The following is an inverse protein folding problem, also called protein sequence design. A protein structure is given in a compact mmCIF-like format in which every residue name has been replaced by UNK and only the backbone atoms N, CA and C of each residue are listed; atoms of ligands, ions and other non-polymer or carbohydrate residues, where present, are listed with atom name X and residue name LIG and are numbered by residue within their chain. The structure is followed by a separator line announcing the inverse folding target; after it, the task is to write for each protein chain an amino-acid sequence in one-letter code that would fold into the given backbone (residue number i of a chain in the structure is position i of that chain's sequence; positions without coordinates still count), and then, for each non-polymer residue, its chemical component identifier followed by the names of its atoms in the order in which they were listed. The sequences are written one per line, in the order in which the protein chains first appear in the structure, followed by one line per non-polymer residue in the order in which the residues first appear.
data_IF_861678830153
#
_entry.id   IF_861678830153
#
_cell.length_a   1.000
_cell.length_b   1.000
_cell.length_c   1.000
_cell.angle_alpha   90.00
_cell.angle_beta   90.00
_cell.angle_gamma   90.00
#
_symmetry.space_group_name_H-M   'P 1'
#
loop_
_entity.id
_entity.type
_entity.pdbx_description
1 polymer ?
#
# COMPACT_ATOMS: atom_id res chain seq x y z
N UNK A 1 27.35 35.26 27.94
CA UNK A 1 26.58 35.32 26.60
C UNK A 1 25.98 34.28 26.18
N UNK A 2 25.51 34.27 24.72
CA UNK A 2 23.91 33.92 24.26
C UNK A 2 24.08 32.31 24.08
N UNK A 3 25.95 32.13 23.99
CA UNK A 3 26.43 30.99 23.14
C UNK A 3 25.91 29.34 23.79
N UNK A 4 25.78 29.42 24.81
CA UNK A 4 24.87 28.16 25.81
C UNK A 4 23.65 28.16 25.52
N UNK A 5 22.74 29.19 25.40
CA UNK A 5 21.32 28.85 24.65
C UNK A 5 21.51 28.54 23.24
N UNK A 6 22.12 28.80 21.99
CA UNK A 6 22.74 28.23 21.34
C UNK A 6 22.85 26.33 21.39
N UNK A 7 23.75 26.11 22.11
CA UNK A 7 24.15 25.22 22.10
C UNK A 7 23.26 23.97 22.83
N UNK A 8 22.49 24.83 23.61
CA UNK A 8 21.05 24.10 24.07
C UNK A 8 20.07 23.60 23.07
N UNK A 9 19.80 24.94 22.32
CA UNK A 9 19.04 23.98 21.24
C UNK A 9 19.51 23.18 20.19
N UNK A 10 20.67 23.75 19.60
CA UNK A 10 21.51 22.04 18.93
C UNK A 10 21.37 21.06 19.73
N UNK A 11 21.40 21.01 21.05
CA UNK A 11 21.48 19.65 21.61
C UNK A 11 20.12 18.78 21.79
N UNK A 12 18.92 19.82 22.12
CA UNK A 12 17.48 19.70 21.53
C UNK A 12 17.34 19.13 20.33
N UNK A 13 17.52 19.68 19.46
CA UNK A 13 17.27 19.42 18.05
C UNK A 13 18.10 18.31 17.62
N UNK A 14 19.28 18.33 17.61
CA UNK A 14 19.97 16.88 17.25
C UNK A 14 19.19 15.67 18.27
N UNK A 15 19.19 15.99 19.60
CA UNK A 15 18.17 14.67 19.87
C UNK A 15 16.81 14.66 19.55
N UNK A 16 16.07 15.59 19.25
CA UNK A 16 15.20 14.98 18.66
C UNK A 16 14.91 14.36 17.63
N UNK A 17 15.69 14.79 16.58
CA UNK A 17 16.31 14.34 14.89
C UNK A 17 16.69 12.56 15.54
N UNK A 18 17.20 12.49 16.36
CA UNK A 18 18.37 10.94 16.69
C UNK A 18 16.45 9.87 17.10
N UNK A 19 15.83 10.66 18.30
CA UNK A 19 14.55 10.10 18.43
C UNK A 19 13.56 10.12 17.09
N UNK A 20 13.56 10.75 16.25
CA UNK A 20 12.85 10.71 15.03
C UNK A 20 13.16 9.36 13.96
N UNK A 21 14.20 9.50 13.70
CA UNK A 21 15.22 8.57 13.10
C UNK A 21 14.74 6.67 13.93
N UNK A 22 15.18 6.69 15.17
CA UNK A 22 15.07 5.64 15.91
C UNK A 22 13.54 5.24 15.90
N UNK A 23 12.57 6.03 15.92
CA UNK A 23 11.14 5.60 15.94
C UNK A 23 10.46 5.43 14.26
N UNK A 24 11.65 5.74 13.64
CA UNK A 24 11.61 5.44 11.70
C UNK A 24 12.26 3.89 11.87
N UNK A 25 13.61 3.93 12.45
CA UNK A 25 14.15 2.56 12.11
C UNK A 25 13.35 1.36 12.62
N UNK A 26 12.70 1.46 13.61
CA UNK A 26 11.89 0.81 14.64
C UNK A 26 10.71 0.78 14.24
N UNK A 27 10.01 1.45 13.55
CA UNK A 27 8.77 0.84 13.10
C UNK A 27 7.44 1.58 14.37
N UNK A 28 8.39 2.50 14.77
CA UNK A 28 7.77 3.38 16.36
C UNK A 28 7.32 2.72 17.42
N UNK A 29 8.59 1.26 17.25
CA UNK A 29 8.22 0.62 18.37
C UNK A 29 8.85 1.16 19.88
N UNK A 30 8.28 1.13 20.76
CA UNK A 30 6.75 0.37 21.02
C UNK A 30 5.41 1.40 20.78
N UNK A 31 5.82 2.93 20.68
CA UNK A 31 4.93 3.67 20.64
C UNK A 31 3.72 3.44 20.14
N UNK A 32 4.30 2.85 18.82
CA UNK A 32 3.19 2.70 17.72
C UNK A 32 2.33 1.32 17.96
N UNK A 33 2.38 0.69 18.35
CA UNK A 33 1.96 -0.40 18.80
C UNK A 33 0.96 -0.26 19.46
N UNK A 34 1.02 1.47 20.65
CA UNK A 34 -0.79 1.10 21.31
C UNK A 34 -1.70 1.75 20.17
N UNK A 35 -1.27 2.52 19.45
CA UNK A 35 -2.01 3.19 18.07
C UNK A 35 -2.48 2.42 17.47
N UNK A 36 -3.98 2.57 17.34
CA UNK A 36 -5.28 1.76 15.88
C UNK A 36 -4.43 1.56 14.98
N UNK A 37 -3.82 2.13 14.52
CA UNK A 37 -3.41 1.87 12.95
C UNK A 37 -1.85 2.51 13.36
N UNK A 38 -0.66 1.64 13.16
CA UNK A 38 1.05 2.34 13.09
C UNK A 38 1.34 3.08 11.95
N UNK A 39 1.26 4.93 12.64
CA UNK A 39 1.95 5.57 11.21
C UNK A 39 2.89 5.24 10.21
N UNK A 40 3.96 4.37 11.03
CA UNK A 40 5.15 4.16 9.99
C UNK A 40 4.91 2.96 9.39
N UNK A 41 3.47 1.87 9.29
CA UNK A 41 3.49 0.78 8.79
C UNK A 41 3.53 1.05 7.27
N UNK A 42 3.38 2.43 6.76
CA UNK A 42 3.42 2.56 5.14
C UNK A 42 4.86 2.68 4.97
N UNK A 43 6.10 2.55 5.58
CA UNK A 43 7.41 2.46 5.35
C UNK A 43 7.63 0.91 5.14
N UNK A 44 6.79 -0.10 5.40
CA UNK A 44 7.33 -1.33 5.60
C UNK A 44 6.83 -1.93 4.07
N UNK A 45 7.71 -2.90 3.86
CA UNK A 45 7.07 -4.26 3.15
C UNK A 45 6.23 -4.19 1.25
N UNK A 46 6.12 -3.01 0.85
CA UNK A 46 5.75 -2.43 -0.75
C UNK A 46 6.41 -3.30 -1.24
N UNK A 47 8.11 -3.38 -1.33
CA UNK A 47 8.83 -4.17 -2.13
C UNK A 47 8.25 -5.59 -2.16
N UNK A 48 8.36 -6.42 -1.06
CA UNK A 48 7.68 -7.68 -1.00
C UNK A 48 6.72 -7.97 -1.38
N UNK A 49 5.97 -6.84 -1.14
CA UNK A 49 4.49 -7.00 -1.92
C UNK A 49 3.85 -7.05 -3.17
N UNK A 50 5.08 -5.99 -4.08
CA UNK A 50 5.26 -5.65 -4.81
C UNK A 50 5.56 -7.20 -5.95
N UNK A 51 6.89 -7.78 -5.46
CA UNK A 51 7.50 -8.92 -6.17
C UNK A 51 6.67 -9.88 -5.95
N UNK A 52 5.69 -10.38 -4.62
CA UNK A 52 5.10 -11.15 -4.98
C UNK A 52 3.89 -11.07 -5.96
N UNK A 53 3.06 -9.67 -5.98
CA UNK A 53 2.25 -9.60 -7.21
C UNK A 53 2.48 -9.58 -7.95
N UNK A 54 4.57 -9.12 -8.93
CA UNK A 54 5.00 -9.31 -10.06
C UNK A 54 4.85 -10.79 -10.74
N UNK A 55 5.41 -12.02 -9.27
CA UNK A 55 4.96 -13.57 -9.67
C UNK A 55 3.81 -13.74 -10.03
N UNK A 56 2.76 -13.43 -9.48
CA UNK A 56 1.53 -13.58 -9.57
C UNK A 56 0.54 -12.94 -10.70
N UNK A 57 1.27 -12.13 -11.18
CA UNK A 57 0.95 -11.59 -12.46
C UNK A 57 1.58 -12.36 -13.95
N UNK A 58 2.98 -12.80 -13.69
CA UNK A 58 3.59 -13.40 -14.70
C UNK A 58 2.94 -14.99 -14.44
N UNK A 59 2.34 -16.11 -13.61
CA UNK A 59 1.90 -16.91 -13.51
C UNK A 59 0.63 -16.90 -14.09
N UNK A 60 -0.28 -16.06 -13.52
CA UNK A 60 -2.05 -16.02 -14.10
C UNK A 60 -1.99 -15.11 -15.16
N UNK A 61 -0.92 -14.64 -15.90
CA UNK A 61 -0.86 -14.00 -17.48
C UNK A 61 -1.91 -12.57 -17.45
N UNK A 62 -1.90 -12.17 -16.13
CA UNK A 62 -2.67 -11.20 -15.79
C UNK A 62 -2.06 -9.94 -16.34
N UNK A 63 -3.04 -8.69 -16.97
CA UNK A 63 -3.05 -7.17 -17.30
C UNK A 63 -1.66 -6.68 -16.72
N UNK A 64 -1.86 -6.99 -15.39
CA UNK A 64 -0.91 -5.83 -14.29
C UNK A 64 -1.44 -5.83 -13.07
N UNK A 65 -1.04 -5.21 -12.38
CA UNK A 65 -1.19 -5.21 -10.97
C UNK A 65 -2.24 -3.60 -10.58
N UNK A 66 -3.42 -4.12 -10.25
CA UNK A 66 -4.40 -2.93 -9.80
C UNK A 66 -4.22 -2.46 -8.29
N UNK A 67 -4.14 -1.28 -7.71
CA UNK A 67 -4.50 -1.16 -6.78
C UNK A 67 -6.20 0.35 -6.68
N UNK A 68 -6.67 -0.02 -5.51
CA UNK A 68 -8.08 0.85 -5.46
C UNK A 68 -8.07 2.42 -5.15
N UNK A 69 -6.40 2.83 -5.14
CA UNK A 69 -6.56 4.20 -4.25
C UNK A 69 -5.06 4.79 -5.00
N UNK A 70 -5.39 6.15 -5.68
CA UNK A 70 -4.04 6.21 -6.06
C UNK A 70 -2.64 6.75 -4.97
N UNK A 71 -2.98 6.89 -4.25
CA UNK A 71 -2.03 6.82 -3.38
C UNK A 71 -1.07 5.58 -2.56
N UNK A 72 -1.92 4.92 -3.10
CA UNK A 72 -0.93 3.02 -2.81
C UNK A 72 -0.08 2.61 -4.19
N UNK A 73 -0.83 3.65 -5.55
CA UNK A 73 0.03 3.25 -6.79
C UNK A 73 1.40 3.58 -6.38
N UNK A 74 2.04 4.49 -6.09
CA UNK A 74 3.46 4.77 -6.44
C UNK A 74 4.27 4.05 -5.99
N UNK A 75 3.93 3.88 -4.85
CA UNK A 75 5.49 2.74 -4.34
C UNK A 75 5.15 1.61 -4.73
N UNK A 76 3.85 0.74 -5.43
CA UNK A 76 3.55 0.04 -6.06
C UNK A 76 4.24 0.09 -7.74
N UNK A 77 4.37 0.84 -8.26
CA UNK A 77 4.87 1.16 -9.74
C UNK A 77 6.24 1.31 -9.54
N UNK A 78 6.91 1.93 -8.24
CA UNK A 78 8.30 1.93 -8.58
C UNK A 78 8.72 0.41 -8.12
N UNK A 79 8.23 -0.40 -7.50
CA UNK A 79 8.54 -2.13 -6.87
C UNK A 79 8.26 -2.45 -7.77
N UNK A 80 7.24 -2.93 -8.51
CA UNK A 80 6.33 -3.79 -9.13
C UNK A 80 7.20 -3.67 -10.85
N UNK A 81 8.35 -2.85 -10.75
CA UNK A 81 8.54 -2.37 -12.43
C UNK A 81 9.15 -3.91 -12.76
N UNK A 82 8.99 -4.09 -13.83
CA UNK A 82 8.35 -3.43 -15.00
C UNK A 82 6.68 -3.35 -15.52
N UNK A 83 6.35 -4.14 -14.21
CA UNK A 83 4.40 -4.10 -14.76
C UNK A 83 3.70 -2.94 -13.96
N UNK A 84 3.35 -3.15 -15.36
CA UNK A 84 2.24 -1.89 -15.18
C UNK A 84 1.03 -1.99 -13.73
N UNK A 85 0.86 -0.89 -13.46
CA UNK A 85 0.24 -0.56 -12.20
C UNK A 85 -1.43 0.26 -12.90
N UNK A 86 -2.36 -0.33 -12.55
CA UNK A 86 -3.45 0.38 -12.66
C UNK A 86 -4.44 0.70 -11.52
N UNK A 87 -4.83 1.74 -11.30
CA UNK A 87 -5.51 3.03 -10.65
C UNK A 87 -7.02 2.82 -10.29
N UNK A 88 -7.66 1.84 -9.74
CA UNK A 88 -9.30 1.64 -9.97
C UNK A 88 -10.23 2.80 -9.14
N UNK A 89 -9.77 3.61 -9.38
CA UNK A 89 -10.56 5.14 -9.10
C UNK A 89 -10.75 5.89 -10.42
N UNK A 90 -11.45 6.94 -10.13
CA UNK A 90 -12.46 7.51 -11.25
C UNK A 90 -11.93 9.00 -11.60
N UNK A 91 -10.65 8.97 -10.57
CA UNK A 91 -10.02 10.71 -11.33
C UNK A 91 -8.71 10.06 -12.48
N UNK A 92 -8.79 10.73 -13.26
CA UNK A 92 -7.06 11.39 -14.07
C UNK A 92 -5.80 11.66 -13.14
N UNK A 93 -5.40 11.22 -13.03
CA UNK A 93 -3.71 10.67 -12.46
C UNK A 93 -2.54 10.54 -13.14
N UNK A 94 -1.62 10.75 -12.68
CA UNK A 94 -0.13 10.12 -13.21
C UNK A 94 -0.13 8.93 -13.86
N UNK A 95 -0.74 8.00 -13.16
CA UNK A 95 -0.53 6.72 -13.81
C UNK A 95 -1.54 6.24 -14.75
N UNK A 96 -2.47 7.20 -14.91
CA UNK A 96 -3.24 6.75 -16.31
C UNK A 96 -2.20 7.67 -17.64
N UNK A 97 -1.52 8.56 -16.90
CA UNK A 97 -0.54 8.74 -18.63
C UNK A 97 0.65 8.06 -18.28
N UNK A 98 1.32 6.97 -17.44
CA UNK A 98 2.14 5.89 -17.47
C UNK A 98 1.64 4.93 -17.97
N UNK A 99 0.41 4.19 -17.74
CA UNK A 99 -0.06 3.10 -17.93
C UNK A 99 -1.20 2.67 -18.71
N UNK A 100 -1.80 4.05 -19.05
CA UNK A 100 -3.65 4.09 -19.22
C UNK A 100 -4.46 3.46 -18.56
N UNK A 101 -5.55 3.85 -19.11
CA UNK A 101 -6.46 3.12 -18.12
C UNK A 101 -6.79 1.67 -18.42
N UNK A 102 -7.31 0.52 -17.36
CA UNK A 102 -7.35 -0.82 -17.45
C UNK A 102 -8.39 -0.90 -18.27
N UNK A 103 -7.78 -1.44 -19.82
CA UNK A 103 -8.83 -2.74 -20.44
C UNK A 103 -10.22 -3.00 -20.03
N UNK A 104 -11.13 -3.13 -20.67
CA UNK A 104 -12.51 -3.62 -20.02
C UNK A 104 -12.24 -5.16 -20.94
N UNK A 105 -12.96 -6.40 -19.79
CA UNK A 105 -12.19 -7.94 -19.98
C UNK A 105 -10.81 -8.16 -19.50
N UNK A 106 -9.82 -7.19 -19.04
CA UNK A 106 -8.72 -7.88 -18.69
C UNK A 106 -8.94 -8.25 -17.27
N UNK A 107 -8.07 -8.87 -16.62
CA UNK A 107 -8.00 -10.03 -15.65
C UNK A 107 -6.54 -8.99 -14.57
N UNK A 108 -6.54 -8.67 -13.53
CA UNK A 108 -5.59 -8.60 -12.63
C UNK A 108 -5.15 -8.66 -11.64
N UNK A 109 -4.05 -8.86 -10.71
CA UNK A 109 -3.53 -8.53 -9.37
C UNK A 109 -3.91 -7.38 -8.96
N UNK A 110 -5.18 -7.68 -8.24
CA UNK A 110 -5.46 -6.88 -6.96
C UNK A 110 -4.83 -6.58 -5.96
N UNK A 111 -3.68 -5.76 -5.41
CA UNK A 111 -3.19 -5.66 -4.17
C UNK A 111 -3.87 -4.31 -3.20
N UNK A 112 -4.05 -5.31 -1.97
CA UNK A 112 -5.04 -4.60 -0.96
C UNK A 112 -3.95 -4.40 0.38
N UNK A 113 -4.17 -3.20 1.02
CA UNK A 113 -3.18 -2.84 1.90
C UNK A 113 -4.30 -2.81 3.37
N UNK A 114 -3.34 -3.26 4.35
CA UNK A 114 -4.17 -3.51 5.51
C UNK A 114 -4.92 -2.19 6.46
N UNK A 115 -3.70 -0.91 6.18
CA UNK A 115 -4.00 -0.29 7.05
C UNK A 115 -4.84 0.92 6.02
N UNK A 116 -5.15 0.47 4.67
CA UNK A 116 -6.12 1.59 3.73
C UNK A 116 -6.77 0.12 3.01
N UNK A 117 -7.80 -0.21 3.41
CA UNK A 117 -8.60 -1.88 3.15
C UNK A 117 -9.86 -1.19 2.23
N UNK A 118 -10.24 -1.74 1.44
CA UNK A 118 -11.27 -1.69 0.61
C UNK A 118 -12.15 -2.69 0.15
N UNK A 119 -12.94 -2.87 0.45
CA UNK A 119 -13.89 -4.40 -0.14
C UNK A 119 -13.46 -4.49 -2.01
N UNK A 120 -13.43 -5.97 -2.46
CA UNK A 120 -13.40 -6.05 -3.56
C UNK A 120 -14.52 -5.44 -4.63
N UNK A 121 -13.88 -4.92 -6.13
CA UNK A 121 -14.84 -4.18 -6.61
C UNK A 121 -14.90 -5.03 -7.57
N UNK A 122 -16.35 -5.90 -7.80
CA UNK A 122 -16.86 -7.12 -7.95
C UNK A 122 -18.27 -6.28 -8.22
N UNK A 123 -19.05 -6.25 -9.41
CA UNK A 123 -20.31 -6.01 -9.85
C UNK A 123 -20.78 -5.51 -10.79
N UNK A 124 -21.83 -4.95 -11.08
CA UNK A 124 -22.14 -4.33 -12.26
C UNK A 124 -21.14 -3.13 -12.82
N UNK A 125 -20.46 -3.76 -14.06
CA UNK A 125 -19.48 -2.40 -14.27
C UNK A 125 -18.04 -2.81 -13.80
N UNK A 126 -17.89 -3.58 -12.78
CA UNK A 126 -16.35 -3.47 -11.69
C UNK A 126 -16.08 -5.50 -12.45
N UNK A 127 -15.37 -6.21 -11.69
CA UNK A 127 -14.95 -7.14 -11.82
C UNK A 127 -16.32 -8.07 -12.00
N UNK A 128 -16.25 -9.24 -12.88
CA UNK A 128 -16.58 -10.03 -12.40
C UNK A 128 -16.83 -11.03 -11.26
N UNK A 129 -15.60 -11.56 -10.82
CA UNK A 129 -14.98 -12.36 -10.02
C UNK A 129 -13.25 -11.26 -9.31
N UNK A 130 -13.66 -11.91 -8.48
CA UNK A 130 -12.15 -11.54 -7.23
C UNK A 130 -11.77 -12.17 -6.32
N UNK A 131 -10.95 -13.38 -6.82
CA UNK A 131 -11.09 -14.66 -5.74
C UNK A 131 -9.17 -13.86 -4.65
N UNK A 132 -9.06 -14.05 -3.46
CA UNK A 132 -8.27 -14.31 -2.94
C UNK A 132 -7.17 -15.33 -3.21
N UNK A 133 -5.87 -14.83 -3.74
CA UNK A 133 -4.68 -15.50 -4.07
C UNK A 133 -3.84 -15.74 -2.71
N UNK A 134 -3.45 -15.09 -1.96
CA UNK A 134 -2.15 -14.71 -0.78
C UNK A 134 -2.79 -13.56 0.22
N UNK A 135 -1.74 -13.98 1.40
CA UNK A 135 -2.01 -12.52 2.55
C UNK A 135 -0.06 -12.77 2.58
N UNK A 136 0.50 -11.74 2.91
CA UNK A 136 1.57 -11.07 3.19
C UNK A 136 1.63 -10.23 4.44
N UNK A 137 1.76 -10.98 5.16
CA UNK A 137 2.11 -10.38 7.03
C UNK A 137 3.03 -9.73 7.22
N UNK A 138 3.39 -8.22 7.25
CA UNK A 138 4.41 -7.71 7.22
C UNK A 138 4.73 -7.14 8.75
N UNK A 139 5.64 -8.08 9.37
CA UNK A 139 6.18 -7.10 10.79
C UNK A 139 7.64 -6.89 10.37
N UNK A 140 8.12 -6.11 12.12
CA UNK A 140 9.32 -5.53 11.96
C UNK A 140 9.24 -5.85 13.52
N UNK A 141 10.87 -6.24 13.80
CA UNK A 141 11.49 -6.66 15.34
C UNK A 141 10.10 -7.41 16.20
N UNK A 142 9.62 -8.07 15.65
CA UNK A 142 8.76 -8.87 16.42
C UNK A 142 7.72 -8.89 16.18
N UNK A 143 6.77 -7.36 15.87
CA UNK A 143 5.86 -6.82 16.02
C UNK A 143 5.14 -7.19 14.78
N UNK A 144 3.47 -7.45 14.56
CA UNK A 144 2.98 -7.02 12.92
C UNK A 144 2.33 -5.22 12.75
N UNK A 145 3.07 -5.21 11.61
CA UNK A 145 2.83 -4.04 11.43
C UNK A 145 1.58 -3.87 10.17
N UNK A 146 1.89 -4.41 9.32
CA UNK A 146 0.59 -4.06 8.47
C UNK A 146 0.26 -5.49 7.61
N UNK A 147 -0.36 -5.75 6.53
CA UNK A 147 -1.15 -6.77 5.89
C UNK A 147 -1.30 -6.24 4.26
N UNK A 148 -0.49 -7.27 3.30
CA UNK A 148 -1.49 -7.24 1.93
C UNK A 148 -1.93 -8.43 1.78
N UNK A 149 -3.01 -8.00 1.09
CA UNK A 149 -3.84 -8.95 0.63
C UNK A 149 -3.44 -8.56 -1.27
N UNK A 150 -3.34 -10.14 -1.64
CA UNK A 150 -3.68 -10.36 -3.44
C UNK A 150 -4.83 -10.82 -3.42
N UNK A 151 -5.52 -10.67 -4.58
CA UNK A 151 -6.50 -10.97 -5.08
C UNK A 151 -6.69 -11.12 -6.87
N UNK A 152 -6.88 -12.18 -7.17
CA UNK A 152 -7.11 -12.45 -9.22
C UNK A 152 -8.68 -12.16 -9.54
N UNK A 153 -8.39 -10.75 -9.60
CA UNK A 153 -9.77 -10.22 -10.56
C UNK A 153 -9.98 -10.17 -11.42
N UNK A 154 -10.98 -11.10 -12.11
CA UNK A 154 -11.27 -10.80 -13.46
C UNK A 154 -12.67 -10.53 -14.28
N UNK A 155 -12.32 -10.22 -15.47
CA UNK A 155 -13.19 -9.35 -16.91
C UNK A 155 -13.67 -8.20 -15.97
N UNK A 156 -12.76 -7.06 -16.00
CA UNK A 156 -12.83 -5.91 -15.72
C UNK A 156 -14.11 -5.09 -16.75
N UNK A 157 -15.16 -4.43 -15.93
CA UNK A 157 -16.23 -4.00 -17.01
C UNK A 157 -16.52 -2.23 -16.98
N UNK A 158 -15.25 -1.69 -16.77
CA UNK A 158 -14.95 -0.09 -17.06
C UNK A 158 -15.15 1.05 -15.97
N UNK A 159 -16.30 0.50 -14.52
CA UNK A 159 -16.65 1.38 -14.12
C UNK A 159 -15.80 1.56 -12.53
N UNK A 160 -14.97 2.42 -12.40
CA UNK A 160 -14.61 2.64 -11.29
C UNK A 160 -15.53 2.78 -10.06
N UNK A 161 -15.89 2.21 -8.77
CA UNK A 161 -16.04 2.27 -7.30
C UNK A 161 -15.63 2.05 -6.52
N UNK A 162 -14.71 2.21 -5.62
CA UNK A 162 -13.67 1.94 -4.77
C UNK A 162 -14.00 2.19 -3.54
N UNK A 163 -14.69 1.20 -2.70
CA UNK A 163 -15.83 1.40 -1.63
C UNK A 163 -14.44 1.37 -0.24
N UNK A 164 -14.17 2.01 0.43
CA UNK A 164 -12.98 1.52 1.75
C UNK A 164 -14.20 0.58 2.58
N UNK A 165 -13.33 -0.38 2.86
CA UNK A 165 -13.89 -0.96 4.14
C UNK A 165 -13.74 -0.35 5.24
N UNK A 166 -14.61 -0.48 6.37
CA UNK A 166 -14.58 -0.11 7.76
C UNK A 166 -12.79 -0.45 8.37
N UNK A 167 -12.37 0.33 8.96
CA UNK A 167 -11.15 -0.18 9.79
C UNK A 167 -11.78 -1.21 10.69
N UNK A 168 -11.34 -2.65 10.37
CA UNK A 168 -11.54 -3.19 11.05
C UNK A 168 -11.27 -3.34 12.32
N UNK A 169 -11.60 -2.81 13.39
CA UNK A 169 -11.40 -3.01 14.99
C UNK A 169 -10.64 -4.39 15.32
N UNK A 170 -9.86 -4.59 15.29
CA UNK A 170 -9.01 -5.75 15.62
C UNK A 170 -9.53 -5.95 17.25
N UNK A 171 -9.98 -6.76 17.98
CA UNK A 171 -10.21 -7.17 19.40
C UNK A 171 -8.75 -7.26 20.03
#
# INVERSE_FOLDING_TARGET
GKRWLISLFLAIQGTLVAVGLTLVMTAGYPIANQMKSNPLADLYGWRSASTLANLLVKELKASGIAVQNWSLASRVAWYARPTSVFVLDDRFDQFDLWFGSLPEGSNVILLNWSQMSFKPPVGEGQFRTCRPLDRLSIGHMGEALSQFELSYCQGWGGKANPQREALSLRP
#
